data_IF_147496661644
#
_entry.id   IF_147496661644
#
_cell.length_a   1.000
_cell.length_b   1.000
_cell.length_c   1.000
_cell.angle_alpha   90.00
_cell.angle_beta   90.00
_cell.angle_gamma   90.00
#
_symmetry.space_group_name_H-M   'P 1'
#
loop_
_entity.id
_entity.type
_entity.pdbx_description
1 polymer ?
#
# COMPACT_ATOMS: atom_id res chain seq x y z
N UNK A 1 -3.39 19.05 44.46
CA UNK A 1 -2.35 17.77 43.09
C UNK A 1 -3.15 16.95 43.58
N UNK A 2 -4.16 17.29 41.87
CA UNK A 2 -5.39 16.73 41.03
C UNK A 2 -4.47 15.56 40.67
N UNK A 3 -5.02 13.95 40.97
CA UNK A 3 -4.34 13.09 40.98
C UNK A 3 -5.14 13.02 38.80
N UNK A 4 -3.97 12.79 38.13
CA UNK A 4 -4.09 12.12 36.90
C UNK A 4 -4.92 10.55 36.67
N UNK A 5 -6.10 10.79 36.53
CA UNK A 5 -6.70 9.61 36.62
C UNK A 5 -6.08 9.02 35.04
N UNK A 6 -5.69 8.09 35.04
CA UNK A 6 -4.99 7.09 34.00
C UNK A 6 -6.18 6.57 33.64
N UNK A 7 -6.49 7.59 32.68
CA UNK A 7 -7.89 6.89 31.35
C UNK A 7 -7.48 5.98 30.59
N UNK A 8 -8.05 4.49 31.02
CA UNK A 8 -7.70 3.51 30.06
C UNK A 8 -7.34 3.41 29.07
N UNK A 9 -6.19 3.70 28.14
CA UNK A 9 -5.96 3.50 26.94
C UNK A 9 -6.56 2.44 26.49
N UNK A 10 -7.48 2.28 25.41
CA UNK A 10 -7.94 1.16 24.84
C UNK A 10 -6.85 0.75 23.73
N UNK A 11 -6.02 -0.34 24.17
CA UNK A 11 -5.00 -0.22 23.22
C UNK A 11 -5.38 -1.24 21.93
N UNK A 12 -6.02 -0.36 21.20
CA UNK A 12 -6.29 -0.92 19.70
C UNK A 12 -5.46 -1.86 18.76
N UNK A 13 -5.53 -2.92 19.10
CA UNK A 13 -4.22 -3.93 18.20
C UNK A 13 -3.89 -3.16 16.94
N UNK A 14 -2.78 -3.54 16.43
CA UNK A 14 -2.19 -3.01 15.74
C UNK A 14 -2.67 -3.26 14.28
N UNK A 15 -3.49 -4.82 14.25
CA UNK A 15 -3.86 -5.36 13.29
C UNK A 15 -5.59 -5.20 12.95
N UNK A 16 -6.12 -4.31 14.11
CA UNK A 16 -7.05 -3.76 13.92
C UNK A 16 -6.74 -2.02 13.44
N UNK A 17 -6.04 -1.37 13.42
CA UNK A 17 -5.45 0.27 13.02
C UNK A 17 -5.56 -0.54 11.62
N UNK A 18 -4.76 -1.45 10.86
CA UNK A 18 -4.28 -2.03 9.59
C UNK A 18 -5.56 -1.87 8.50
N UNK A 19 -6.41 -2.73 9.33
CA UNK A 19 -7.95 -2.96 8.90
C UNK A 19 -8.98 -2.04 8.58
N UNK A 20 -8.50 -0.96 9.57
CA UNK A 20 -9.10 -0.14 9.60
C UNK A 20 -8.74 1.14 8.42
N UNK A 21 -7.71 1.01 8.25
CA UNK A 21 -7.04 2.26 7.30
C UNK A 21 -7.39 1.50 6.02
N UNK A 22 -6.99 0.05 5.51
CA UNK A 22 -7.60 -0.47 4.24
C UNK A 22 -9.29 -0.51 4.09
N UNK A 23 -9.83 -0.56 4.76
CA UNK A 23 -11.34 -0.49 5.33
C UNK A 23 -11.66 1.05 4.81
N UNK A 24 -11.37 2.36 5.31
CA UNK A 24 -11.88 3.30 4.94
C UNK A 24 -11.01 4.05 3.73
N UNK A 25 -9.15 3.74 3.15
CA UNK A 25 -9.29 3.46 1.78
C UNK A 25 -10.01 2.62 0.78
N UNK A 26 -10.42 1.63 0.91
CA UNK A 26 -11.40 0.90 0.00
C UNK A 26 -13.09 1.53 0.07
N UNK A 27 -13.31 1.90 1.07
CA UNK A 27 -14.02 3.17 0.85
C UNK A 27 -14.06 4.25 -0.33
N UNK A 28 -13.02 5.16 0.12
CA UNK A 28 -12.71 6.20 -0.75
C UNK A 28 -11.98 5.66 -2.13
N UNK A 29 -11.70 4.69 -2.43
CA UNK A 29 -11.08 3.96 -3.25
C UNK A 29 -11.06 2.57 -4.02
N UNK A 30 -12.45 2.62 -4.05
CA UNK A 30 -12.82 1.18 -4.38
C UNK A 30 -12.47 0.17 -5.59
N UNK A 31 -11.70 0.81 -6.62
CA UNK A 31 -10.59 0.03 -7.80
C UNK A 31 -9.31 -0.63 -6.97
N UNK A 32 -9.04 0.09 -5.70
CA UNK A 32 -8.09 -0.59 -4.89
C UNK A 32 -8.32 -2.19 -4.94
N UNK A 33 -9.40 -2.38 -4.35
CA UNK A 33 -9.97 -4.12 -4.36
C UNK A 33 -9.62 -4.91 -5.13
N UNK A 34 -9.40 -4.49 -6.32
CA UNK A 34 -9.04 -5.84 -7.61
C UNK A 34 -7.76 -5.04 -7.72
N UNK A 35 -6.77 -3.91 -7.66
CA UNK A 35 -5.78 -3.62 -8.47
C UNK A 35 -5.05 -4.83 -7.39
N UNK A 36 -5.40 -4.60 -5.60
CA UNK A 36 -4.25 -5.09 -4.86
C UNK A 36 -4.53 -6.37 -4.92
N UNK A 37 -5.19 -7.13 -5.06
CA UNK A 37 -5.22 -8.68 -5.06
C UNK A 37 -4.04 -9.33 -6.61
N UNK A 38 -4.51 -8.30 -8.12
CA UNK A 38 -3.67 -8.77 -9.09
C UNK A 38 -2.46 -8.16 -8.37
N UNK A 39 -1.93 -7.34 -8.01
CA UNK A 39 -0.48 -6.88 -7.74
C UNK A 39 0.07 -8.11 -6.76
N UNK A 40 -0.62 -8.34 -5.68
CA UNK A 40 -0.31 -9.60 -5.02
C UNK A 40 0.24 -10.69 -6.01
N UNK A 41 -0.54 -11.07 -6.74
CA UNK A 41 -0.49 -11.97 -8.40
C UNK A 41 0.79 -12.10 -8.81
N UNK A 42 0.85 -10.80 -9.18
CA UNK A 42 1.93 -10.25 -10.13
C UNK A 42 3.32 -10.64 -9.42
N UNK A 43 3.58 -10.20 -8.63
CA UNK A 43 4.09 -10.36 -7.30
C UNK A 43 5.26 -11.90 -7.00
N UNK A 44 4.30 -12.30 -7.47
CA UNK A 44 4.48 -13.90 -6.97
C UNK A 44 4.72 -14.73 -8.47
N UNK A 45 4.08 -14.25 -9.63
CA UNK A 45 4.67 -14.81 -11.04
C UNK A 45 5.65 -14.37 -11.52
N UNK A 46 5.80 -13.01 -11.43
CA UNK A 46 7.15 -12.75 -11.83
C UNK A 46 8.41 -13.11 -11.66
N UNK A 47 8.72 -13.82 -10.29
CA UNK A 47 10.27 -14.31 -9.91
C UNK A 47 9.85 -15.96 -10.79
N UNK A 48 8.40 -15.61 -10.95
CA UNK A 48 9.09 -17.74 -11.28
C UNK A 48 9.18 -17.15 -13.06
N UNK A 49 8.58 -16.91 -13.24
CA UNK A 49 8.73 -16.27 -14.78
C UNK A 49 10.24 -16.03 -15.18
N UNK A 50 10.79 -15.03 -14.33
CA UNK A 50 12.94 -15.12 -14.06
C UNK A 50 13.05 -15.92 -14.03
N UNK A 51 13.10 -16.91 -13.48
CA UNK A 51 13.49 -18.54 -12.98
C UNK A 51 13.51 -19.12 -13.89
N UNK A 52 12.42 -19.05 -14.60
CA UNK A 52 12.13 -20.27 -16.00
C UNK A 52 13.33 -19.79 -17.65
N UNK A 53 13.22 -18.71 -17.27
CA UNK A 53 13.90 -18.02 -18.65
C UNK A 53 15.50 -18.49 -18.77
N UNK A 54 16.07 -18.55 -17.83
CA UNK A 54 17.64 -19.31 -18.42
C UNK A 54 16.95 -20.98 -18.35
N UNK A 55 16.23 -21.60 -17.90
CA UNK A 55 15.26 -22.94 -18.20
C UNK A 55 15.53 -23.40 -19.61
N UNK A 56 14.61 -22.03 -20.19
CA UNK A 56 14.49 -22.58 -21.39
C UNK A 56 15.10 -21.83 -22.48
N UNK A 57 16.05 -21.12 -22.28
CA UNK A 57 17.22 -21.08 -22.88
C UNK A 57 18.06 -21.76 -23.08
N UNK A 58 18.51 -22.58 -21.66
CA UNK A 58 19.45 -24.01 -21.92
C UNK A 58 18.46 -25.24 -22.74
N UNK A 59 17.25 -25.78 -22.52
CA UNK A 59 16.69 -26.37 -23.26
C UNK A 59 16.46 -25.89 -24.70
N UNK A 60 16.17 -24.63 -25.05
CA UNK A 60 16.54 -24.64 -26.44
C UNK A 60 17.90 -24.81 -27.48
N UNK A 61 19.02 -24.64 -26.62
CA UNK A 61 19.85 -24.87 -26.72
C UNK A 61 20.50 -26.21 -27.25
N UNK A 62 20.19 -26.92 -25.76
CA UNK A 62 20.04 -28.57 -26.05
C UNK A 62 19.51 -29.36 -26.40
N UNK A 63 18.18 -29.32 -26.88
CA UNK A 63 17.62 -29.76 -28.16
C UNK A 63 17.64 -29.64 -29.37
N UNK A 64 18.82 -28.64 -29.79
CA UNK A 64 19.04 -28.32 -31.21
C UNK A 64 17.87 -28.25 -32.22
N UNK A 65 16.88 -27.25 -31.61
CA UNK A 65 15.61 -26.96 -32.17
C UNK A 65 15.93 -25.87 -33.45
N UNK A 66 17.50 -24.97 -33.81
CA UNK A 66 17.24 -24.28 -34.62
C UNK A 66 17.31 -22.98 -33.62
N UNK A 67 18.28 -22.36 -34.46
CA UNK A 67 18.27 -20.59 -34.02
C UNK A 67 17.00 -19.73 -33.93
N UNK A 68 16.47 -20.22 -34.89
CA UNK A 68 14.68 -19.19 -35.24
C UNK A 68 13.75 -19.54 -33.76
N UNK A 69 13.79 -21.09 -33.88
CA UNK A 69 13.01 -21.44 -32.61
C UNK A 69 13.53 -20.83 -31.24
N UNK A 70 14.88 -20.76 -31.27
CA UNK A 70 15.09 -20.33 -30.41
C UNK A 70 14.99 -18.85 -30.19
N UNK A 71 15.39 -17.70 -31.18
CA UNK A 71 15.04 -16.31 -31.22
C UNK A 71 13.62 -16.17 -30.59
N UNK A 72 12.24 -17.07 -30.82
CA UNK A 72 11.26 -16.76 -31.19
C UNK A 72 11.03 -17.17 -29.67
N UNK A 73 11.14 -17.86 -28.85
CA UNK A 73 10.58 -18.62 -27.91
C UNK A 73 11.40 -17.82 -26.93
N UNK A 74 12.54 -17.07 -26.71
CA UNK A 74 13.37 -16.37 -25.68
C UNK A 74 12.39 -14.94 -25.67
N UNK A 75 12.11 -14.12 -27.49
CA UNK A 75 11.81 -13.03 -27.42
C UNK A 75 10.45 -12.82 -26.95
N UNK A 76 9.60 -13.94 -27.12
CA UNK A 76 8.19 -14.50 -26.41
C UNK A 76 8.34 -14.29 -24.61
N UNK A 77 8.96 -15.00 -24.28
CA UNK A 77 9.07 -15.15 -23.18
C UNK A 77 9.55 -13.69 -22.49
N UNK A 78 10.58 -12.96 -22.58
CA UNK A 78 11.04 -11.49 -22.72
C UNK A 78 10.30 -10.77 -22.70
N UNK A 79 9.27 -10.65 -23.77
CA UNK A 79 7.84 -9.94 -23.97
C UNK A 79 6.85 -9.76 -23.09
N UNK A 80 6.68 -11.22 -22.58
CA UNK A 80 5.77 -11.78 -21.55
C UNK A 80 6.27 -10.73 -20.19
N UNK A 81 7.43 -11.07 -20.05
CA UNK A 81 7.90 -10.12 -19.03
C UNK A 81 7.59 -9.17 -18.73
N UNK A 82 8.00 -8.30 -20.01
CA UNK A 82 8.13 -7.14 -20.00
C UNK A 82 7.03 -6.34 -19.35
N UNK A 83 5.89 -6.83 -20.49
CA UNK A 83 4.33 -6.54 -20.07
C UNK A 83 4.15 -6.61 -19.16
N UNK A 84 4.15 -7.92 -18.36
CA UNK A 84 3.74 -8.30 -16.47
C UNK A 84 4.69 -7.43 -15.78
N UNK A 85 5.86 -6.32 -16.17
CA UNK A 85 6.45 -5.88 -15.53
C UNK A 85 5.62 -4.59 -15.06
N UNK A 86 5.31 -4.29 -16.85
CA UNK A 86 4.94 -3.21 -16.15
C UNK A 86 3.38 -2.89 -16.01
N UNK A 87 2.97 -3.91 -16.21
CA UNK A 87 1.87 -3.93 -15.21
C UNK A 87 1.78 -3.88 -13.54
N UNK A 88 2.80 -4.30 -13.56
CA UNK A 88 2.94 -4.89 -11.80
C UNK A 88 3.78 -3.29 -11.51
N UNK A 89 4.23 -2.40 -12.16
CA UNK A 89 4.55 -1.20 -11.80
C UNK A 89 3.33 -0.42 -11.87
N UNK A 90 2.57 -0.35 -12.89
CA UNK A 90 1.23 0.67 -13.09
C UNK A 90 0.88 0.30 -11.73
N UNK A 91 0.38 -1.12 -11.46
CA UNK A 91 -0.38 -1.56 -10.29
C UNK A 91 0.26 -0.58 -9.31
N UNK A 92 1.97 -1.06 -9.10
CA UNK A 92 2.53 -0.26 -7.58
C UNK A 92 2.05 1.19 -7.67
N UNK A 93 2.18 1.95 -8.28
CA UNK A 93 2.02 3.57 -8.44
C UNK A 93 0.92 3.75 -8.26
N UNK A 94 -0.01 3.25 -8.73
CA UNK A 94 -1.52 3.32 -8.55
C UNK A 94 -2.10 3.03 -7.20
N UNK A 95 -1.37 1.85 -6.62
CA UNK A 95 -2.06 1.68 -5.39
C UNK A 95 -1.11 2.98 -4.23
N UNK A 96 0.38 3.05 -4.02
CA UNK A 96 1.11 4.38 -4.10
C UNK A 96 0.40 5.46 -3.64
N UNK A 97 0.16 6.04 -5.17
CA UNK A 97 -0.77 7.40 -5.50
C UNK A 97 -2.06 7.23 -4.69
N UNK A 98 -2.62 6.34 -4.50
CA UNK A 98 -3.91 6.53 -3.46
C UNK A 98 -3.64 6.35 -1.88
N UNK A 99 -2.65 5.40 -1.54
CA UNK A 99 -2.57 5.14 -0.25
C UNK A 99 -1.71 6.40 0.54
N UNK A 100 -1.04 7.42 -0.23
CA UNK A 100 -0.31 8.86 -0.38
C UNK A 100 -1.54 9.55 -0.10
N UNK A 101 -3.06 10.00 -0.96
CA UNK A 101 -3.92 10.09 -1.04
C UNK A 101 -5.18 10.36 -0.37
N UNK A 102 -5.06 9.23 0.11
CA UNK A 102 -5.95 8.56 1.77
C UNK A 102 -5.86 9.24 2.94
N UNK A 103 -3.79 9.51 3.15
CA UNK A 103 -3.39 9.99 4.18
C UNK A 103 -3.52 11.82 4.27
N UNK A 104 -2.90 11.65 3.42
CA UNK A 104 -2.48 13.34 3.13
C UNK A 104 -4.02 13.96 2.81
N UNK A 105 -4.71 13.39 2.20
CA UNK A 105 -5.68 14.24 1.56
C UNK A 105 -6.84 14.09 2.80
N UNK A 106 -7.76 12.85 2.64
CA UNK A 106 -8.76 12.10 2.70
C UNK A 106 -8.76 11.98 4.66
N UNK A 107 -7.76 12.36 5.54
CA UNK A 107 -7.67 11.53 6.97
C UNK A 107 -7.46 13.38 7.19
N UNK A 108 -6.65 13.81 6.47
CA UNK A 108 -6.41 15.20 6.56
C UNK A 108 -7.41 15.93 7.01
N UNK A 109 -8.65 16.01 5.98
CA UNK A 109 -10.00 16.62 5.88
C UNK A 109 -10.92 15.90 6.83
N UNK A 110 -10.74 14.46 6.94
CA UNK A 110 -11.69 13.85 8.54
C UNK A 110 -10.96 15.00 9.79
N UNK A 111 -9.53 14.82 10.14
CA UNK A 111 -9.12 15.30 11.01
C UNK A 111 -9.55 17.08 11.37
N UNK A 112 -9.23 17.48 10.13
CA UNK A 112 -9.75 19.32 10.08
C UNK A 112 -10.96 19.55 10.43
N UNK A 113 -11.60 18.76 10.06
CA UNK A 113 -13.26 19.08 10.19
C UNK A 113 -13.61 18.40 11.55
N UNK A 114 -13.15 17.63 12.42
CA UNK A 114 -13.27 17.07 13.49
C UNK A 114 -12.51 18.54 14.36
N UNK A 115 -11.81 19.07 14.31
CA UNK A 115 -11.05 20.26 15.07
C UNK A 115 -11.94 21.31 15.35
N UNK A 116 -12.18 21.70 13.61
CA UNK A 116 -12.89 22.79 13.36
C UNK A 116 -14.42 22.99 14.27
N UNK A 117 -15.08 21.24 14.03
CA UNK A 117 -16.21 21.34 14.74
C UNK A 117 -16.76 20.97 16.24
N UNK A 118 -15.51 20.73 17.11
CA UNK A 118 -15.19 20.64 18.18
C UNK A 118 -15.44 22.20 19.46
N UNK A 119 -16.41 21.75 20.19
CA UNK A 119 -16.80 22.64 21.47
C UNK A 119 -15.18 23.27 21.65
N UNK A 120 -15.19 24.17 22.11
CA UNK A 120 -13.64 25.18 22.58
C UNK A 120 -13.28 24.32 23.92
N UNK A 121 -14.03 23.82 25.40
CA UNK A 121 -14.13 23.40 26.05
C UNK A 121 -13.08 21.84 26.07
N UNK A 122 -13.28 21.18 24.90
CA UNK A 122 -12.95 19.70 24.50
C UNK A 122 -11.10 20.05 23.50
N UNK A 123 -11.37 20.83 23.37
CA UNK A 123 -10.03 21.21 22.52
C UNK A 123 -8.79 21.83 23.52
N UNK A 124 -9.34 22.54 24.71
CA UNK A 124 -8.31 23.15 25.66
C UNK A 124 -8.24 21.96 26.57
N UNK A 125 -8.61 20.80 27.03
CA UNK A 125 -8.11 19.99 27.05
C UNK A 125 -7.05 19.03 27.15
N UNK A 126 -5.90 19.06 28.22
CA UNK A 126 -4.81 18.51 27.56
C UNK A 126 -4.50 17.33 26.87
N UNK A 127 -5.28 16.00 27.53
CA UNK A 127 -5.53 15.21 27.22
C UNK A 127 -6.30 15.00 25.44
N UNK A 128 -6.62 16.11 24.70
CA UNK A 128 -7.41 15.76 24.29
C UNK A 128 -6.58 16.80 22.92
N UNK A 129 -5.56 17.51 23.33
CA UNK A 129 -4.57 18.48 22.61
C UNK A 129 -3.45 17.19 22.22
N UNK A 130 -3.09 16.36 23.24
CA UNK A 130 -2.00 15.22 22.89
C UNK A 130 -2.51 14.52 22.03
N UNK A 131 -3.70 13.64 22.03
CA UNK A 131 -4.57 13.16 21.41
C UNK A 131 -4.27 13.62 19.48
N UNK A 132 -5.00 15.12 19.51
CA UNK A 132 -4.67 16.12 17.85
C UNK A 132 -3.83 15.84 17.67
N UNK A 133 -2.80 16.18 18.14
CA UNK A 133 -0.85 16.26 17.82
C UNK A 133 -0.44 14.94 17.55
N UNK A 134 -0.83 14.04 18.11
CA UNK A 134 -0.76 12.41 17.84
C UNK A 134 -1.10 12.20 16.70
N UNK A 135 -2.59 12.71 16.59
CA UNK A 135 -3.23 12.45 14.82
C UNK A 135 -2.74 12.68 14.01
N UNK A 136 -2.25 14.22 14.06
CA UNK A 136 -1.98 15.10 13.07
C UNK A 136 -0.26 14.46 12.93
N UNK A 137 0.23 14.12 13.42
CA UNK A 137 2.27 13.80 13.07
C UNK A 137 1.53 11.98 12.42
N UNK A 138 0.65 11.45 12.76
CA UNK A 138 0.05 10.50 12.42
C UNK A 138 -0.17 9.86 10.28
N UNK A 139 -0.51 11.54 10.23
CA UNK A 139 -0.98 11.75 8.52
C UNK A 139 -0.21 12.99 8.20
N UNK A 140 0.56 13.57 8.68
CA UNK A 140 1.31 14.90 8.02
C UNK A 140 2.64 14.62 7.60
N UNK A 141 3.01 13.49 7.02
CA UNK A 141 3.88 12.92 6.16
C UNK A 141 3.42 11.46 5.51
N UNK A 142 4.47 11.60 4.48
CA UNK A 142 4.44 10.38 3.53
C UNK A 142 6.05 9.46 4.32
N UNK A 143 6.26 9.94 4.92
CA UNK A 143 8.20 9.29 5.77
C UNK A 143 7.57 8.94 7.29
N UNK A 144 6.46 9.14 8.06
CA UNK A 144 5.88 9.16 9.57
C UNK A 144 4.57 8.32 9.57
N UNK A 145 3.90 7.93 8.36
CA UNK A 145 2.84 7.24 8.30
C UNK A 145 2.75 5.67 8.91
N UNK A 146 1.74 5.46 9.85
CA UNK A 146 1.55 4.17 10.33
C UNK A 146 1.63 3.16 9.45
N UNK A 147 1.99 3.59 8.43
CA UNK A 147 1.75 2.13 7.40
C UNK A 147 3.66 1.30 7.64
N UNK A 148 3.87 1.24 8.43
CA UNK A 148 5.35 0.42 8.94
C UNK A 148 4.58 0.06 10.14
#
# INVERSE_FOLDING_TARGET
>A
MKKIRKKKQNKYHLLQNVFYIYRQEFRWYPKQKTVLPLKILLELILPVLTTVLPAVAVNSITASKGIPYFLCAIGLLILTCTILGCLYEYADQWINKNHSWCRCHEFTEELVNKVLTMDYPYIEELDKQILTEKSARAIASNWVGIEL
#
